data_IF_152848859970
#
_entry.id   IF_152848859970
#
_cell.length_a   1.000
_cell.length_b   1.000
_cell.length_c   1.000
_cell.angle_alpha   90.00
_cell.angle_beta   90.00
_cell.angle_gamma   90.00
#
_symmetry.space_group_name_H-M   'P 1'
#
loop_
_entity.id
_entity.type
_entity.pdbx_description
1 polymer ?
#
# COMPACT_ATOMS: atom_id res chain seq x y z
N UNK A 1 -16.50 -1.91 8.81
CA UNK A 1 -16.09 -2.38 7.24
C UNK A 1 -14.65 -2.27 7.34
N UNK A 2 -14.98 -4.00 6.64
CA UNK A 2 -13.72 -4.07 6.69
C UNK A 2 -12.53 -3.30 5.42
N UNK A 3 -11.50 -3.29 6.64
CA UNK A 3 -10.78 -1.90 5.71
C UNK A 3 -9.91 -3.04 4.89
N UNK A 4 -9.45 -2.63 3.55
CA UNK A 4 -8.32 -3.39 3.14
C UNK A 4 -6.90 -2.49 2.96
N UNK A 5 -5.96 -3.48 3.01
CA UNK A 5 -4.68 -3.06 3.14
C UNK A 5 -3.90 -2.48 1.66
N UNK A 6 -3.58 -1.74 1.04
CA UNK A 6 -3.18 -1.71 -0.01
C UNK A 6 -1.43 -1.76 0.11
N UNK A 7 -0.70 -3.06 -0.48
CA UNK A 7 0.60 -3.66 -0.23
C UNK A 7 0.92 -3.09 -1.67
N UNK A 8 2.45 -2.46 -1.52
CA UNK A 8 3.37 -1.90 -2.57
C UNK A 8 4.38 -3.39 -3.11
N UNK A 9 4.76 -3.46 -4.11
CA UNK A 9 5.68 -4.17 -4.58
C UNK A 9 6.54 -3.20 -5.53
N UNK A 10 8.16 -2.80 -4.99
CA UNK A 10 9.22 -1.95 -6.05
C UNK A 10 9.93 -2.68 -6.46
N UNK A 11 9.99 -2.76 -8.26
CA UNK A 11 11.35 -3.13 -9.11
C UNK A 11 12.15 -2.34 -9.44
N UNK A 12 13.00 -2.36 -8.92
CA UNK A 12 14.51 -1.84 -9.15
C UNK A 12 14.61 -1.71 -10.52
N UNK A 13 14.99 -0.15 -11.36
CA UNK A 13 15.27 0.06 -13.05
C UNK A 13 16.50 -0.84 -13.22
N UNK A 14 17.32 -1.87 -13.10
CA UNK A 14 18.04 -2.33 -13.62
C UNK A 14 17.81 -3.96 -12.82
N UNK A 15 17.39 -4.78 -13.30
CA UNK A 15 17.16 -6.48 -13.32
C UNK A 15 17.03 -6.89 -14.66
N UNK A 16 17.62 -8.47 -14.58
CA UNK A 16 17.53 -9.16 -15.62
C UNK A 16 15.74 -9.50 -16.13
N UNK A 17 15.57 -9.60 -17.29
CA UNK A 17 14.13 -10.02 -17.59
C UNK A 17 13.32 -11.38 -17.23
N UNK A 18 14.66 -12.09 -16.78
CA UNK A 18 13.82 -13.14 -16.08
C UNK A 18 13.73 -13.12 -14.89
N UNK A 19 14.62 -12.36 -14.11
CA UNK A 19 14.25 -12.07 -12.80
C UNK A 19 12.98 -11.49 -12.17
N UNK A 20 12.68 -10.22 -13.43
CA UNK A 20 11.54 -9.82 -13.37
C UNK A 20 10.35 -10.32 -13.81
N UNK A 21 10.41 -11.56 -14.24
CA UNK A 21 9.00 -12.08 -15.03
C UNK A 21 8.87 -13.10 -13.89
N UNK A 22 10.15 -13.78 -13.44
CA UNK A 22 10.39 -14.71 -11.87
C UNK A 22 9.34 -14.33 -10.96
N UNK A 23 9.66 -12.52 -10.24
CA UNK A 23 8.93 -12.06 -9.08
C UNK A 23 7.52 -11.43 -9.85
N UNK A 24 7.25 -11.12 -11.02
CA UNK A 24 5.94 -10.94 -11.42
C UNK A 24 4.99 -12.39 -11.31
N UNK A 25 5.71 -13.93 -12.12
CA UNK A 25 5.40 -14.83 -11.06
C UNK A 25 4.75 -14.96 -10.05
N UNK A 26 5.80 -15.19 -9.03
CA UNK A 26 5.76 -15.31 -7.65
C UNK A 26 4.46 -14.19 -6.95
N UNK A 27 4.82 -13.14 -7.24
CA UNK A 27 3.77 -12.65 -6.82
C UNK A 27 2.25 -12.36 -7.55
N UNK A 28 2.33 -13.14 -8.94
CA UNK A 28 0.79 -13.16 -9.35
C UNK A 28 0.27 -14.70 -8.55
N UNK A 29 1.29 -15.66 -7.89
CA UNK A 29 0.71 -17.05 -7.36
C UNK A 29 0.63 -16.39 -6.02
N UNK A 30 1.38 -15.48 -5.29
CA UNK A 30 0.90 -15.02 -4.01
C UNK A 30 -0.21 -14.24 -3.68
N UNK A 31 -0.94 -13.66 -5.07
CA UNK A 31 -2.02 -12.70 -4.95
C UNK A 31 -3.43 -13.63 -4.72
N UNK A 32 -4.51 -13.10 -4.01
CA UNK A 32 -5.55 -13.96 -3.55
C UNK A 32 -6.85 -13.55 -4.99
N UNK A 33 -7.47 -14.10 -5.41
CA UNK A 33 -8.20 -13.95 -7.01
C UNK A 33 -8.66 -12.41 -6.74
N UNK A 34 -9.47 -12.39 -6.08
CA UNK A 34 -10.12 -10.30 -5.95
C UNK A 34 -8.50 -9.48 -5.97
N UNK A 35 -7.76 -9.62 -5.81
CA UNK A 35 -6.71 -8.86 -5.12
C UNK A 35 -6.45 -7.75 -6.95
N UNK A 36 -7.46 -7.12 -6.87
CA UNK A 36 -7.47 -5.84 -7.89
C UNK A 36 -5.93 -5.14 -7.63
N UNK A 37 -4.79 -5.69 -8.43
CA UNK A 37 -3.67 -5.40 -8.49
C UNK A 37 -3.41 -4.34 -9.85
N UNK A 38 -2.74 -3.59 -9.28
CA UNK A 38 -2.65 -2.13 -10.58
C UNK A 38 -0.97 -2.27 -10.31
N UNK A 39 -0.49 -1.54 -12.00
CA UNK A 39 0.92 -1.57 -11.93
C UNK A 39 0.87 -0.41 -12.48
N UNK A 40 1.96 0.37 -12.00
CA UNK A 40 2.37 1.58 -12.79
C UNK A 40 4.00 2.01 -12.85
N UNK A 41 4.54 2.07 -13.98
CA UNK A 41 5.88 3.29 -13.96
C UNK A 41 5.97 4.28 -12.99
N UNK A 42 6.79 4.27 -12.36
CA UNK A 42 7.38 5.87 -11.60
C UNK A 42 8.77 6.01 -11.56
N UNK A 43 9.03 7.20 -11.25
CA UNK A 43 10.66 7.74 -11.45
C UNK A 43 10.61 8.42 -12.71
N UNK A 44 11.79 8.62 -12.95
CA UNK A 44 12.36 9.89 -14.29
C UNK A 44 13.67 9.44 -14.96
N UNK A 45 14.32 10.16 -15.62
CA UNK A 45 15.11 9.79 -16.45
C UNK A 45 16.42 9.96 -15.46
N UNK A 46 16.48 10.70 -14.45
CA UNK A 46 17.22 11.34 -13.16
C UNK A 46 17.73 10.46 -12.67
N UNK A 47 16.45 9.79 -11.66
CA UNK A 47 16.54 9.15 -10.42
C UNK A 47 16.56 7.54 -10.98
N UNK A 48 16.58 7.10 -12.17
CA UNK A 48 15.99 5.89 -12.72
C UNK A 48 14.27 5.93 -12.30
N UNK A 49 14.03 4.68 -13.20
CA UNK A 49 12.95 4.38 -13.61
C UNK A 49 12.34 2.99 -12.26
N UNK A 50 11.49 3.15 -12.32
CA UNK A 50 10.90 1.76 -10.98
C UNK A 50 9.48 1.55 -11.44
N UNK A 51 8.98 -0.07 -11.42
CA UNK A 51 8.01 -0.48 -11.56
C UNK A 51 7.55 -0.90 -10.34
N UNK A 52 6.44 -0.16 -9.93
CA UNK A 52 5.85 -0.23 -9.28
C UNK A 52 4.26 -1.09 -8.92
N UNK A 53 3.62 -2.01 -8.47
CA UNK A 53 2.73 -2.94 -8.03
C UNK A 53 2.14 -2.55 -6.76
N UNK A 54 0.67 -2.20 -6.85
CA UNK A 54 0.09 -1.83 -6.09
C UNK A 54 -1.60 -2.86 -5.78
N UNK A 55 -1.50 -3.41 -4.81
CA UNK A 55 -2.70 -4.22 -4.82
C UNK A 55 -3.56 -4.14 -3.40
N UNK A 56 -4.63 -4.43 -3.25
CA UNK A 56 -5.66 -4.62 -2.37
C UNK A 56 -5.74 -5.55 -1.54
N UNK A 57 -5.77 -6.06 -0.36
CA UNK A 57 -5.80 -7.25 0.07
C UNK A 57 -6.41 -6.90 1.75
N UNK A 58 -6.95 -8.43 2.17
CA UNK A 58 -7.56 -8.44 3.27
C UNK A 58 -6.46 -7.99 4.47
N UNK A 59 -6.51 -7.92 5.68
CA UNK A 59 -5.89 -7.72 6.87
C UNK A 59 -5.80 -8.91 7.49
N UNK A 60 -4.82 -9.60 7.74
CA UNK A 60 -4.07 -10.18 8.59
C UNK A 60 -4.81 -10.50 9.84
N UNK A 61 -4.70 -11.50 10.27
CA UNK A 61 -5.28 -11.53 11.74
C UNK A 61 -4.85 -10.63 12.70
N UNK A 62 -3.08 -10.45 12.32
CA UNK A 62 -2.20 -9.98 13.71
C UNK A 62 -2.31 -8.21 13.42
N UNK A 63 -2.84 -7.89 11.66
CA UNK A 63 -2.92 -6.78 11.61
C UNK A 63 -4.78 -6.22 12.30
N UNK A 64 -5.66 -6.82 11.96
CA UNK A 64 -6.96 -6.71 12.35
C UNK A 64 -7.04 -6.82 13.86
N UNK A 65 -5.71 -7.05 14.70
CA UNK A 65 -5.66 -7.14 16.25
C UNK A 65 -4.92 -5.48 16.52
N UNK A 66 -3.92 -5.39 15.55
CA UNK A 66 -3.80 -4.18 15.75
C UNK A 66 -4.77 -3.20 15.84
N UNK A 67 -5.24 -2.96 14.48
CA UNK A 67 -6.36 -1.99 14.56
C UNK A 67 -7.29 -2.30 15.56
N UNK A 68 -7.72 -3.05 16.06
CA UNK A 68 -8.95 -2.95 17.34
C UNK A 68 -8.31 -2.41 18.62
N UNK A 69 -7.11 -2.50 18.59
CA UNK A 69 -6.17 -2.11 19.69
C UNK A 69 -5.88 -0.54 19.56
N UNK A 70 -6.08 -0.30 18.44
CA UNK A 70 -5.74 1.60 18.12
C UNK A 70 -6.57 1.56 17.55
N UNK A 71 -8.20 1.12 17.61
CA UNK A 71 -8.98 2.17 16.75
C UNK A 71 -9.93 3.19 17.43
N UNK A 72 -9.30 3.08 18.97
CA UNK A 72 -9.70 4.29 19.86
C UNK A 72 -9.08 5.94 19.92
N UNK A 73 -8.21 5.70 18.68
CA UNK A 73 -7.19 7.17 18.65
C UNK A 73 -7.09 7.52 17.64
N UNK A 74 -7.90 6.71 16.53
CA UNK A 74 -8.15 7.67 15.12
C UNK A 74 -9.41 8.13 15.97
N UNK A 75 -10.45 7.76 16.35
CA UNK A 75 -11.44 8.85 16.84
C UNK A 75 -11.09 10.14 17.46
N UNK A 76 -10.44 10.97 16.92
CA UNK A 76 -10.52 12.42 17.18
C UNK A 76 -11.84 13.10 16.89
N UNK A 77 -12.11 13.21 18.30
CA UNK A 77 -13.67 13.81 18.38
C UNK A 77 -13.17 15.37 18.69
N UNK A 78 -13.64 16.60 17.95
CA UNK A 78 -13.19 17.82 17.75
C UNK A 78 -12.51 18.43 16.98
N UNK A 79 -12.88 19.03 16.10
CA UNK A 79 -12.40 19.69 15.12
C UNK A 79 -12.92 20.64 14.71
N UNK A 80 -13.70 21.46 15.76
CA UNK A 80 -14.89 22.34 15.15
C UNK A 80 -14.41 23.79 16.09
N UNK A 81 -14.36 23.86 17.40
CA UNK A 81 -13.94 25.28 18.01
C UNK A 81 -12.40 25.18 18.81
N UNK A 82 -11.98 26.17 17.96
CA UNK A 82 -10.31 26.07 18.47
C UNK A 82 -9.23 27.66 18.10
N UNK A 83 -10.19 27.97 16.63
CA UNK A 83 -8.97 29.25 16.13
C UNK A 83 -9.75 30.62 16.26
N UNK A 84 -10.70 30.53 16.96
CA UNK A 84 -10.73 32.15 17.40
C UNK A 84 -10.75 32.82 18.62
N UNK A 85 -9.11 33.22 18.23
CA UNK A 85 -8.82 34.41 19.68
C UNK A 85 -6.98 34.39 19.19
N UNK A 86 -6.34 34.65 18.83
CA UNK A 86 -5.27 35.33 18.20
C UNK A 86 -5.27 36.78 17.16
N UNK A 87 -5.86 37.99 17.23
CA UNK A 87 -5.71 38.78 16.96
C UNK A 87 -5.99 40.09 17.60
#
# INVERSE_FOLDING_TARGET
>A
MTRRVKDFVDIKDHASLDDLIGRLVALRNSLPEDANAELRLRGDDVFGRKLSISYLRELTAEEAACEERYAHLNAVPGNEEGWRDVA
#
